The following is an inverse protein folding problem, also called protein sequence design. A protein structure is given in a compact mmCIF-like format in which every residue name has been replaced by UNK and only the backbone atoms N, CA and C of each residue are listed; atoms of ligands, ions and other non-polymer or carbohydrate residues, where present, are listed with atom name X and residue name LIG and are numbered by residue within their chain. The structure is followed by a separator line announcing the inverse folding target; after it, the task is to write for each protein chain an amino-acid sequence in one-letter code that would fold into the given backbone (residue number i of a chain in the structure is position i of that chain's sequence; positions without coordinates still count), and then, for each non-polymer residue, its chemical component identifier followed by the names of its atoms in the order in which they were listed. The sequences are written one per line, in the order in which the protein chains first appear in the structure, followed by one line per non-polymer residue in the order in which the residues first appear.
data_IF_188945661616
#
_entry.id   IF_188945661616
#
_cell.length_a   1.000
_cell.length_b   1.000
_cell.length_c   1.000
_cell.angle_alpha   90.00
_cell.angle_beta   90.00
_cell.angle_gamma   90.00
#
_symmetry.space_group_name_H-M   'P 1'
#
loop_
_entity.id
_entity.type
_entity.pdbx_description
1 polymer ?
#
# COMPACT_ATOMS: atom_id res chain seq x y z
N UNK A 1 -8.46 13.83 21.43
CA UNK A 1 -8.18 14.51 20.24
C UNK A 1 -7.95 13.35 19.29
N UNK A 2 -9.62 13.60 18.34
CA UNK A 2 -9.89 12.94 17.36
C UNK A 2 -9.35 13.65 16.22
N UNK A 3 -8.40 14.40 15.71
CA UNK A 3 -7.53 15.18 14.56
C UNK A 3 -8.30 14.38 13.55
N UNK A 4 -9.56 14.77 12.92
CA UNK A 4 -9.99 13.96 11.27
C UNK A 4 -8.83 14.86 10.45
N UNK A 5 -7.42 13.85 10.48
CA UNK A 5 -6.71 14.62 9.19
C UNK A 5 -7.48 14.30 8.13
N UNK A 6 -7.94 15.52 7.41
CA UNK A 6 -8.50 15.40 5.78
C UNK A 6 -6.80 15.60 4.41
N UNK A 7 -6.89 14.43 4.46
CA UNK A 7 -5.92 14.34 3.49
C UNK A 7 -6.15 14.58 2.66
N UNK A 8 -6.11 15.55 1.47
CA UNK A 8 -6.34 15.59 -0.05
C UNK A 8 -6.30 14.23 -0.84
N UNK A 9 -6.80 14.30 -1.96
CA UNK A 9 -6.97 13.02 -2.99
C UNK A 9 -5.06 12.71 -3.20
N UNK A 10 -4.37 13.91 -3.42
CA UNK A 10 -2.58 13.85 -3.80
C UNK A 10 -2.02 13.44 -2.74
N UNK A 11 -1.89 13.61 -1.35
CA UNK A 11 -1.25 13.54 -0.48
C UNK A 11 -1.71 11.42 -0.01
N UNK A 12 -3.20 11.10 -0.46
CA UNK A 12 -3.53 9.78 -0.41
C UNK A 12 -3.14 9.15 -1.31
N UNK A 13 -2.96 9.24 -2.57
CA UNK A 13 -2.05 8.71 -3.72
C UNK A 13 -1.04 8.69 -3.09
N UNK A 14 0.05 9.92 -2.62
CA UNK A 14 1.36 9.92 -2.10
C UNK A 14 2.00 8.84 -1.43
N UNK A 15 0.86 8.64 -0.31
CA UNK A 15 0.85 8.16 0.89
C UNK A 15 0.89 6.60 0.21
N UNK A 16 -0.01 6.18 -0.33
CA UNK A 16 -0.62 4.39 -1.06
C UNK A 16 1.14 4.13 -2.10
N UNK A 17 0.87 5.15 -2.77
CA UNK A 17 2.28 4.75 -3.92
C UNK A 17 3.79 4.91 -3.28
N UNK A 18 3.74 5.15 -2.20
CA UNK A 18 5.30 5.55 -1.06
C UNK A 18 4.73 3.74 -0.64
N UNK A 19 4.16 3.03 -0.20
CA UNK A 19 3.96 2.05 1.01
C UNK A 19 3.46 1.20 -0.04
N UNK A 20 3.34 1.07 -1.15
CA UNK A 20 3.47 0.16 -2.02
C UNK A 20 4.61 -0.30 -2.82
N UNK A 21 5.08 0.85 -3.19
CA UNK A 21 7.10 0.80 -3.32
C UNK A 21 7.80 0.26 -2.20
N UNK A 22 7.69 0.90 -1.16
CA UNK A 22 8.63 0.50 0.26
C UNK A 22 8.60 -0.93 0.31
N UNK A 23 7.46 -1.77 0.29
CA UNK A 23 7.59 -3.03 0.30
C UNK A 23 7.64 -4.20 -1.07
N UNK A 24 7.89 -3.42 -2.07
CA UNK A 24 8.75 -4.54 -3.48
C UNK A 24 7.46 -4.34 -4.51
N UNK A 25 6.77 -3.90 -4.61
CA UNK A 25 5.32 -3.49 -5.79
C UNK A 25 6.47 -2.85 -6.57
N UNK A 26 6.13 -2.90 -8.14
CA UNK A 26 6.88 -2.28 -9.22
C UNK A 26 6.03 -0.67 -9.20
N UNK A 27 7.48 0.22 -9.12
CA UNK A 27 6.71 1.37 -9.51
C UNK A 27 5.83 2.06 -10.57
N UNK A 28 5.58 1.65 -11.37
CA UNK A 28 4.42 1.74 -12.76
C UNK A 28 2.67 1.21 -11.73
N UNK A 29 3.37 -0.38 -11.38
CA UNK A 29 1.78 -0.70 -10.74
C UNK A 29 1.35 -0.11 -9.71
N UNK A 30 2.59 0.31 -8.29
CA UNK A 30 1.85 1.19 -7.22
C UNK A 30 1.58 2.17 -7.66
N UNK A 31 2.08 2.89 -8.51
CA UNK A 31 1.46 4.26 -9.13
C UNK A 31 -0.22 4.56 -9.57
N UNK A 32 -0.41 3.12 -10.17
CA UNK A 32 -1.71 2.72 -11.19
C UNK A 32 -3.01 2.69 -9.87
N UNK A 33 -2.26 1.90 -8.63
CA UNK A 33 -2.93 1.40 -7.75
C UNK A 33 -3.23 2.40 -6.83
N UNK A 34 -2.53 3.32 -6.23
CA UNK A 34 -2.38 4.21 -5.61
C UNK A 34 -3.70 5.52 -5.91
N UNK A 35 -3.21 5.68 -7.38
CA UNK A 35 -4.82 6.38 -7.71
C UNK A 35 -6.23 5.79 -7.66
N UNK A 36 -6.20 4.41 -7.78
CA UNK A 36 -7.68 3.93 -7.67
C UNK A 36 -8.30 3.85 -6.27
N UNK A 37 -6.89 3.84 -5.33
CA UNK A 37 -7.12 3.42 -3.43
C UNK A 37 -7.25 4.87 -3.50
N UNK A 38 -6.45 5.64 -3.66
CA UNK A 38 -7.06 7.13 -3.17
C UNK A 38 -8.52 7.98 -3.91
N UNK A 39 -8.75 7.26 -4.39
CA UNK A 39 -10.09 7.39 -5.18
C UNK A 39 -11.28 7.12 -4.34
N UNK A 40 -11.05 6.51 -3.57
CA UNK A 40 -11.98 5.80 -2.10
C UNK A 40 -13.42 4.92 -2.71
N UNK A 41 -13.18 4.85 -3.95
CA UNK A 41 -14.35 4.21 -4.36
C UNK A 41 -14.52 3.11 -3.83
N UNK A 42 -16.02 2.77 -3.78
CA UNK A 42 -15.84 1.16 -2.78
C UNK A 42 -15.61 0.19 -4.23
N UNK A 43 -15.48 -0.88 -3.74
CA UNK A 43 -15.01 -1.67 -4.51
C UNK A 43 -15.77 -2.63 -5.62
N UNK A 44 -17.23 -2.92 -4.87
CA UNK A 44 -18.17 -2.92 -5.72
C UNK A 44 -18.43 -1.98 -7.31
N UNK A 45 -17.50 -0.36 -7.21
CA UNK A 45 -17.87 0.11 -7.93
C UNK A 45 -16.47 0.11 -9.59
N UNK A 46 -15.35 -0.68 -8.94
CA UNK A 46 -13.98 -0.81 -9.57
C UNK A 46 -14.53 -2.45 -11.05
N UNK A 47 -13.82 -1.92 -11.75
CA UNK A 47 -13.89 -2.74 -12.60
C UNK A 47 -13.18 -3.90 -12.41
N UNK A 48 -13.26 -5.27 -12.94
CA UNK A 48 -12.41 -6.29 -12.46
C UNK A 48 -11.29 -6.75 -13.00
N UNK A 49 -11.03 -5.39 -13.89
CA UNK A 49 -9.28 -5.19 -13.58
C UNK A 49 -8.43 -4.72 -12.91
N UNK A 50 -9.08 -3.62 -11.97
CA UNK A 50 -9.00 -2.79 -11.48
C UNK A 50 -8.93 -3.65 -9.83
N UNK A 51 -10.22 -4.22 -9.66
CA UNK A 51 -10.00 -5.29 -8.66
C UNK A 51 -8.79 -6.48 -8.54
N UNK A 52 -8.62 -7.18 -9.92
CA UNK A 52 -7.62 -7.73 -9.32
C UNK A 52 -5.97 -6.77 -9.80
N UNK A 53 -6.08 -6.42 -10.22
CA UNK A 53 -4.80 -5.08 -10.41
C UNK A 53 -4.45 -4.97 -8.70
N UNK A 54 -5.38 -3.59 -8.18
CA UNK A 54 -5.39 -3.54 -6.71
C UNK A 54 -4.90 -4.83 -5.40
N UNK A 55 -5.60 -6.24 -6.00
CA UNK A 55 -5.82 -7.44 -5.13
C UNK A 55 -4.20 -7.62 -5.22
N UNK A 56 -3.21 -8.12 -6.62
CA UNK A 56 -2.16 -8.47 -6.90
C UNK A 56 -1.07 -7.48 -6.18
N UNK A 57 -1.48 -6.48 -6.02
CA UNK A 57 -0.84 -5.25 -5.22
C UNK A 57 -0.43 -5.47 -3.98
N UNK A 58 -1.35 -5.61 -3.46
CA UNK A 58 -2.00 -5.76 -1.92
C UNK A 58 -1.36 -7.09 -1.60
N UNK A 59 -1.60 -7.94 -2.00
CA UNK A 59 -0.79 -9.23 -2.09
C UNK A 59 0.68 -9.29 -2.02
N UNK A 60 1.13 -8.70 -3.08
CA UNK A 60 2.75 -8.54 -3.40
C UNK A 60 3.24 -7.57 -1.86
N UNK A 61 2.52 -6.37 -1.98
CA UNK A 61 2.96 -5.69 -0.36
C UNK A 61 2.79 -6.25 0.84
N UNK A 62 1.49 -6.92 1.04
CA UNK A 62 1.72 -7.96 2.45
C UNK A 62 2.60 -8.57 2.50
N UNK A 63 3.39 -9.70 1.62
CA UNK A 63 4.56 -10.44 1.63
C UNK A 63 5.82 -9.54 1.56
N UNK A 64 5.52 -8.22 0.97
CA UNK A 64 7.04 -7.92 1.59
C UNK A 64 7.23 -6.95 2.77
N UNK A 65 6.11 -6.97 3.34
CA UNK A 65 5.96 -6.26 4.70
C UNK A 65 6.02 -7.53 5.99
N UNK A 66 5.58 -8.69 5.31
CA UNK A 66 5.94 -9.59 6.43
C UNK A 66 7.34 -9.70 6.43
N UNK A 67 8.08 -10.36 4.94
CA UNK A 67 9.03 -10.53 4.98
C UNK A 67 9.96 -8.97 6.08
N UNK A 68 10.14 -7.83 5.75
CA UNK A 68 10.08 -6.69 6.22
C UNK A 68 10.20 -6.67 7.95
N UNK A 69 9.50 -6.71 8.60
CA UNK A 69 8.89 -7.54 9.76
C UNK A 69 9.60 -8.30 10.43
N UNK A 70 10.11 -9.61 9.51
CA UNK A 70 10.62 -10.54 10.17
C UNK A 70 12.23 -10.54 10.16
N UNK A 71 12.80 -9.53 9.46
CA UNK A 71 14.14 -9.44 9.18
C UNK A 71 14.61 -8.35 10.13
N UNK A 72 13.62 -7.13 10.80
CA UNK A 72 13.88 -6.54 11.85
C UNK A 72 13.74 -7.01 12.75
N UNK A 73 12.48 -8.02 13.36
CA UNK A 73 12.30 -8.64 14.27
C UNK A 73 13.55 -9.51 14.83
N UNK A 74 14.58 -9.77 13.72
CA UNK A 74 15.41 -10.31 14.01
C UNK A 74 16.69 -9.56 14.44
N UNK A 75 16.83 -8.54 13.73
CA UNK A 75 17.92 -7.24 13.99
C UNK A 75 17.79 -7.08 15.61
N UNK A 76 16.58 -6.63 16.18
CA UNK A 76 16.04 -6.46 17.29
C UNK A 76 17.04 -7.51 18.28
N UNK A 77 16.44 -8.89 17.98
CA UNK A 77 16.74 -9.79 19.48
C UNK A 77 18.53 -9.88 18.76
N UNK A 78 19.23 -9.63 17.70
CA UNK A 78 20.81 -9.57 18.25
C UNK A 78 21.39 -8.20 18.70
N UNK A 79 20.51 -7.44 19.31
CA UNK A 79 21.31 -6.09 19.65
C UNK A 79 20.99 -6.15 21.05
N UNK A 80 20.10 -7.07 21.20
CA UNK A 80 19.56 -7.15 22.91
C UNK A 80 20.56 -8.26 23.44
#
# INVERSE_FOLDING_TARGET
MQGKFFMSQEEKEKLFHTQLVKYGVRYEKAARVATILASGKLEEVLTEEEKRLVTEACQQWLQGHKRHKQIVSLFKYIKS
#
